data_IF_808519374433
#
_entry.id   IF_808519374433
#
_cell.length_a   1.000
_cell.length_b   1.000
_cell.length_c   1.000
_cell.angle_alpha   90.00
_cell.angle_beta   90.00
_cell.angle_gamma   90.00
#
_symmetry.space_group_name_H-M   'P 1'
#
loop_
_entity.id
_entity.type
_entity.pdbx_description
1 polymer ?
#
# COMPACT_ATOMS: atom_id res chain seq x y z
N UNK A 1 10.06 -4.33 -12.79
CA UNK A 1 9.44 -3.52 -12.13
C UNK A 1 10.51 -1.65 -12.77
N UNK A 2 10.17 -1.30 -13.46
CA UNK A 2 10.67 0.14 -13.50
C UNK A 2 11.06 0.81 -12.29
N UNK A 3 12.36 1.79 -12.16
CA UNK A 3 12.72 2.48 -10.87
C UNK A 3 11.69 2.89 -10.30
N UNK A 4 10.62 3.97 -11.17
CA UNK A 4 9.39 4.57 -10.72
C UNK A 4 9.12 3.81 -10.08
N UNK A 5 8.14 2.20 -10.30
CA UNK A 5 7.41 1.69 -9.71
C UNK A 5 8.05 1.18 -8.21
N UNK A 6 9.36 0.75 -8.09
CA UNK A 6 9.76 0.56 -7.46
C UNK A 6 10.14 1.13 -6.13
N UNK A 7 10.28 2.35 -6.35
CA UNK A 7 10.05 3.66 -5.41
C UNK A 7 8.64 3.43 -4.65
N UNK A 8 7.34 3.52 -5.58
CA UNK A 8 6.21 3.54 -5.08
C UNK A 8 5.82 2.38 -4.07
N UNK A 9 6.49 1.10 -4.29
CA UNK A 9 6.17 -0.11 -4.04
C UNK A 9 6.83 0.14 -2.43
N UNK A 10 8.37 0.67 -2.56
CA UNK A 10 8.74 0.30 -0.71
C UNK A 10 8.00 1.63 -0.32
N UNK A 11 7.23 2.34 -0.65
CA UNK A 11 6.78 3.48 -0.31
C UNK A 11 5.54 3.20 0.73
N UNK A 12 4.83 2.31 0.03
CA UNK A 12 3.39 2.00 0.22
C UNK A 12 3.71 0.45 1.41
N UNK A 13 4.82 0.23 1.00
CA UNK A 13 5.33 -0.89 2.42
C UNK A 13 5.61 -0.30 3.32
N UNK A 14 6.02 0.57 3.57
CA UNK A 14 6.77 1.79 4.50
C UNK A 14 5.42 2.47 5.57
N UNK A 15 4.70 2.69 4.46
CA UNK A 15 3.29 2.94 5.01
C UNK A 15 2.07 2.04 5.89
N UNK A 16 2.42 0.90 5.11
CA UNK A 16 1.60 -0.19 5.98
C UNK A 16 2.67 -0.53 7.50
N UNK A 17 3.60 -0.98 7.24
CA UNK A 17 4.53 -1.08 8.35
C UNK A 17 4.35 -0.13 9.55
N UNK A 18 4.22 1.28 9.17
CA UNK A 18 3.85 2.10 10.49
C UNK A 18 2.95 2.40 10.51
N UNK A 19 1.89 2.07 9.99
CA UNK A 19 0.50 1.88 10.54
C UNK A 19 0.00 0.53 11.47
N UNK A 20 0.43 -0.45 10.82
CA UNK A 20 0.48 -1.35 11.88
C UNK A 20 1.00 -1.51 12.90
N UNK A 21 1.92 -0.21 12.92
CA UNK A 21 3.13 -0.49 14.71
C UNK A 21 2.15 0.55 14.68
N UNK A 22 1.64 1.62 14.48
CA UNK A 22 0.69 2.51 15.50
C UNK A 22 -0.79 1.87 15.63
N UNK A 23 -1.01 0.96 15.23
CA UNK A 23 -2.59 0.64 15.33
C UNK A 23 -2.38 -0.12 17.25
N UNK A 24 -3.52 0.40 17.69
CA UNK A 24 -3.55 -0.05 18.94
C UNK A 24 -3.96 -1.75 18.70
N UNK A 25 -3.60 -2.55 19.28
CA UNK A 25 -3.68 -4.12 19.20
C UNK A 25 -4.25 -4.76 20.84
N UNK A 26 -4.66 -4.03 21.53
CA UNK A 26 -4.94 -3.77 22.76
C UNK A 26 -6.69 -3.55 22.59
N UNK A 27 -7.28 -2.76 21.93
CA UNK A 27 -8.55 -2.12 21.31
C UNK A 27 -8.91 -2.99 20.21
N UNK A 28 -10.80 -3.06 20.27
CA UNK A 28 -11.03 -3.54 18.66
C UNK A 28 -10.82 -2.74 17.57
N UNK A 29 -10.37 -3.69 16.55
CA UNK A 29 -9.62 -3.10 15.10
C UNK A 29 -9.79 -2.38 14.55
N UNK A 30 -11.54 -2.51 14.47
CA UNK A 30 -12.44 -1.48 13.90
C UNK A 30 -12.79 -0.23 14.94
N UNK A 31 -12.52 -0.02 16.63
CA UNK A 31 -12.48 1.37 16.92
C UNK A 31 -12.41 2.19 16.64
N UNK A 32 -13.63 3.29 17.03
CA UNK A 32 -13.21 4.67 16.42
C UNK A 32 -11.42 5.04 15.90
N UNK A 33 -10.54 4.65 16.88
CA UNK A 33 -9.00 5.38 17.35
C UNK A 33 -8.26 4.34 15.97
N UNK A 34 -9.03 3.52 15.67
CA UNK A 34 -8.24 2.21 14.97
C UNK A 34 -8.40 2.65 13.79
N UNK A 35 -9.49 3.04 13.65
CA UNK A 35 -10.28 3.14 12.43
C UNK A 35 -9.42 3.73 10.97
N UNK A 36 -8.68 4.88 11.80
CA UNK A 36 -7.76 5.73 10.60
C UNK A 36 -6.76 5.12 10.09
N UNK A 37 -5.96 4.50 10.89
CA UNK A 37 -4.94 3.31 10.68
C UNK A 37 -5.60 2.12 9.56
N UNK A 38 -6.63 1.75 9.80
CA UNK A 38 -7.16 0.58 9.11
C UNK A 38 -7.21 1.06 7.73
N UNK A 39 -8.34 1.83 7.27
CA UNK A 39 -7.98 2.45 6.42
C UNK A 39 -7.22 2.98 5.90
N UNK A 40 -6.10 3.74 6.41
CA UNK A 40 -4.64 3.62 5.52
C UNK A 40 -3.93 2.70 5.12
N UNK A 41 -3.72 1.55 6.01
CA UNK A 41 -3.06 0.48 6.04
C UNK A 41 -4.33 -0.15 4.21
N UNK A 42 -5.43 -0.36 4.48
CA UNK A 42 -6.32 -0.52 3.56
C UNK A 42 -5.81 0.21 2.07
N UNK A 43 -5.63 1.83 2.12
CA UNK A 43 -5.61 2.78 1.04
C UNK A 43 -4.15 2.41 0.09
N UNK A 44 -3.51 1.77 1.38
CA UNK A 44 -1.94 1.55 1.18
C UNK A 44 -2.15 0.22 0.14
N UNK A 45 -2.90 -1.03 0.80
CA UNK A 45 -2.58 -2.53 -0.12
C UNK A 45 -3.43 -2.03 -1.17
N UNK A 46 -4.47 -0.97 -1.71
CA UNK A 46 -4.99 -0.47 -2.86
C UNK A 46 -4.16 -0.05 -3.82
N UNK A 47 -3.13 0.71 -3.17
CA UNK A 47 -1.93 1.38 -3.85
C UNK A 47 -1.35 0.53 -4.53
N UNK A 48 -0.90 -0.74 -3.67
CA UNK A 48 0.00 -1.58 -4.17
C UNK A 48 -0.38 -2.46 -5.41
N UNK A 49 -1.69 -3.03 -5.55
CA UNK A 49 -2.39 -3.73 -6.71
C UNK A 49 -1.85 -2.63 -8.09
N UNK A 50 -2.53 -1.10 -7.62
CA UNK A 50 -2.20 -0.23 -8.56
C UNK A 50 -1.02 -0.14 -9.41
N UNK A 51 0.50 -0.44 -8.22
CA UNK A 51 1.93 -0.01 -8.85
C UNK A 51 1.65 -1.38 -9.98
N UNK A 52 1.39 -2.83 -9.12
CA UNK A 52 1.39 -4.37 -10.11
C UNK A 52 0.82 -3.61 -11.43
N UNK A 53 -0.34 -3.30 -11.65
CA UNK A 53 -1.18 -3.20 -12.54
C UNK A 53 -0.44 -2.13 -13.71
N UNK A 54 -0.38 -1.03 -13.14
CA UNK A 54 0.47 -0.10 -13.53
C UNK A 54 1.80 -0.79 -14.68
N UNK A 55 2.62 -1.41 -13.31
CA UNK A 55 4.01 -2.37 -14.04
C UNK A 55 3.28 -3.37 -15.46
N UNK A 56 2.13 -3.89 -15.07
CA UNK A 56 2.07 -4.83 -15.81
C UNK A 56 1.99 -4.13 -17.07
N UNK A 57 0.94 -3.20 -17.33
CA UNK A 57 0.83 -2.26 -18.20
C UNK A 57 1.79 -1.60 -19.19
N UNK A 58 2.56 -1.16 -18.23
CA UNK A 58 4.32 -0.45 -18.80
C UNK A 58 5.11 -1.77 -19.86
N UNK A 59 4.82 -2.98 -19.13
CA UNK A 59 5.52 -3.66 -19.97
C UNK A 59 4.72 -4.27 -20.91
N UNK A 60 3.74 -4.37 -21.41
CA UNK A 60 2.73 -5.06 -22.46
C UNK A 60 3.10 -3.56 -23.84
N UNK A 61 2.73 -2.58 -23.26
CA UNK A 61 3.09 -1.35 -24.50
C UNK A 61 4.43 -1.51 -24.78
N UNK A 62 5.42 -1.75 -23.88
CA UNK A 62 7.01 -1.53 -24.73
C UNK A 62 7.28 -2.81 -25.90
N UNK A 63 6.71 -4.03 -25.60
CA UNK A 63 6.42 -5.00 -26.74
C UNK A 63 6.25 -4.88 -28.07
N UNK A 64 5.77 -3.43 -28.85
CA UNK A 64 5.47 -2.80 -29.95
C UNK A 64 6.73 -2.53 -30.42
#
# INVERSE_FOLDING_TARGET
MQKFYKVFLVLFIVFIAINLYALDWQSDVLSEDNLKFVFSIASAVIGLIIVFVMNTWSQIGAKK
#
